data_IF_161961684366
#
_entry.id   IF_161961684366
#
_cell.length_a   1.000
_cell.length_b   1.000
_cell.length_c   1.000
_cell.angle_alpha   90.00
_cell.angle_beta   90.00
_cell.angle_gamma   90.00
#
_symmetry.space_group_name_H-M   'P 1'
#
loop_
_entity.id
_entity.type
_entity.pdbx_description
1 polymer ?
#
# COMPACT_ATOMS: atom_id res chain seq x y z
N UNK A 1 -10.16 -21.04 -23.23
CA UNK A 1 -9.60 -19.68 -23.17
C UNK A 1 -8.99 -19.14 -21.67
N UNK A 2 -7.47 -19.89 -22.08
CA UNK A 2 -6.19 -19.87 -20.93
C UNK A 2 -5.75 -18.20 -20.88
N UNK A 3 -6.86 -17.43 -19.82
CA UNK A 3 -6.05 -16.38 -19.26
C UNK A 3 -4.40 -16.34 -19.24
N UNK A 4 -3.41 -15.82 -19.96
CA UNK A 4 -2.36 -16.43 -19.57
C UNK A 4 -2.18 -15.12 -18.11
N UNK A 5 -2.15 -15.93 -17.48
CA UNK A 5 -1.62 -14.71 -16.07
C UNK A 5 -0.67 -14.39 -16.42
N UNK A 6 -0.43 -13.23 -16.44
CA UNK A 6 1.14 -12.48 -16.80
C UNK A 6 2.26 -12.62 -15.90
N UNK A 7 3.44 -12.70 -16.06
CA UNK A 7 4.27 -13.67 -14.98
C UNK A 7 4.21 -12.27 -14.03
N UNK A 8 4.06 -13.04 -12.42
CA UNK A 8 3.76 -12.10 -11.57
C UNK A 8 4.50 -11.47 -10.82
N UNK A 9 5.62 -11.95 -11.33
CA UNK A 9 7.14 -11.97 -10.36
C UNK A 9 7.60 -10.53 -11.21
N UNK A 10 7.76 -10.42 -12.54
CA UNK A 10 8.09 -8.87 -13.01
C UNK A 10 7.13 -7.74 -12.20
N UNK A 11 6.23 -7.91 -11.77
CA UNK A 11 5.52 -6.85 -11.57
C UNK A 11 5.82 -6.96 -10.25
N UNK A 12 5.69 -7.31 -9.59
CA UNK A 12 5.78 -7.31 -7.97
C UNK A 12 7.02 -6.89 -7.76
N UNK A 13 8.48 -7.17 -8.87
CA UNK A 13 9.76 -6.45 -8.64
C UNK A 13 9.95 -5.11 -8.78
N UNK A 14 8.76 -5.01 -10.00
CA UNK A 14 9.00 -3.35 -10.09
C UNK A 14 8.08 -2.47 -9.70
N UNK A 15 7.43 -2.99 -8.54
CA UNK A 15 6.65 -2.55 -7.70
C UNK A 15 7.33 -2.10 -6.51
N UNK A 16 7.84 -3.41 -5.96
CA UNK A 16 9.24 -3.41 -4.94
C UNK A 16 10.11 -2.39 -5.08
N UNK A 17 10.75 -1.88 -6.46
CA UNK A 17 11.53 -0.75 -6.85
C UNK A 17 10.80 0.46 -6.79
N UNK A 18 9.84 0.56 -7.13
CA UNK A 18 9.16 1.94 -7.25
C UNK A 18 8.95 2.49 -5.88
N UNK A 19 8.36 1.43 -4.99
CA UNK A 19 8.02 1.78 -3.67
C UNK A 19 9.33 2.06 -2.72
N UNK A 20 10.45 1.26 -2.83
CA UNK A 20 11.72 1.94 -2.28
C UNK A 20 12.04 3.15 -2.71
N UNK A 21 12.22 3.84 -4.05
CA UNK A 21 12.14 5.05 -4.65
C UNK A 21 11.04 6.49 -3.81
N UNK A 22 10.17 5.70 -3.83
CA UNK A 22 8.99 6.72 -2.74
C UNK A 22 9.40 6.96 -1.90
N UNK A 23 9.81 6.29 -1.04
CA UNK A 23 10.33 6.24 0.40
C UNK A 23 11.98 6.91 0.51
N UNK A 24 11.73 7.34 -0.81
CA UNK A 24 13.73 7.87 -0.74
C UNK A 24 14.56 7.06 -0.42
N UNK A 25 14.90 5.96 -0.29
CA UNK A 25 15.53 4.73 0.07
C UNK A 25 16.90 4.30 -0.88
N UNK A 26 17.48 3.73 -0.48
CA UNK A 26 18.34 2.94 -1.52
C UNK A 26 18.85 1.57 -1.08
N UNK A 27 18.97 0.73 -2.07
CA UNK A 27 19.19 -0.53 -1.74
C UNK A 27 20.12 -1.07 -0.20
N UNK A 28 21.26 -0.13 -0.03
CA UNK A 28 21.84 0.06 1.20
C UNK A 28 21.11 0.08 2.37
N UNK A 29 20.45 0.81 2.16
CA UNK A 29 19.47 1.53 3.53
C UNK A 29 18.63 0.33 3.87
N UNK A 30 18.25 -0.44 3.17
CA UNK A 30 17.01 -1.73 3.29
C UNK A 30 18.24 -3.07 3.82
N UNK A 31 19.28 -3.12 3.18
CA UNK A 31 20.55 -4.07 3.65
C UNK A 31 20.81 -3.78 5.04
N UNK A 32 20.96 -2.57 5.55
CA UNK A 32 21.49 -2.04 6.94
C UNK A 32 20.62 -2.42 7.45
N UNK A 33 18.75 -1.85 7.30
CA UNK A 33 17.69 -2.44 8.24
C UNK A 33 17.19 -3.39 8.47
N UNK A 34 17.43 -4.58 7.61
CA UNK A 34 16.75 -5.77 7.41
C UNK A 34 18.38 -6.81 7.63
N UNK A 35 19.25 -6.12 7.76
CA UNK A 35 20.58 -7.38 8.02
C UNK A 35 20.83 -8.42 7.02
N UNK A 36 19.94 -8.24 5.59
CA UNK A 36 20.10 -8.99 4.78
C UNK A 36 21.64 -8.48 3.51
N UNK A 37 21.81 -9.20 3.01
CA UNK A 37 22.98 -8.99 1.55
C UNK A 37 21.86 -8.18 0.48
N UNK A 38 23.04 -7.37 0.02
CA UNK A 38 22.83 -6.39 -0.58
C UNK A 38 21.86 -7.16 -2.65
N UNK A 39 22.91 -8.22 -2.62
CA UNK A 39 22.59 -8.86 -3.65
C UNK A 39 20.96 -9.94 -3.34
N UNK A 40 20.37 -9.80 -2.15
CA UNK A 40 19.35 -10.09 -1.67
C UNK A 40 18.17 -9.47 -2.64
N UNK A 41 18.27 -8.05 -2.47
CA UNK A 41 17.71 -6.64 -2.47
C UNK A 41 17.70 -6.67 -3.91
N UNK A 42 18.54 -6.65 -4.35
CA UNK A 42 18.75 -6.75 -5.96
C UNK A 42 17.97 -7.87 -6.63
N UNK A 43 18.27 -8.86 -6.28
CA UNK A 43 17.38 -10.15 -6.56
C UNK A 43 16.23 -10.04 -6.45
N UNK A 44 15.47 -9.34 -5.64
CA UNK A 44 13.89 -9.19 -5.26
C UNK A 44 13.51 -7.99 -6.52
N UNK A 45 14.21 -6.75 -6.79
CA UNK A 45 14.15 -5.83 -7.68
C UNK A 45 13.87 -6.22 -9.27
N UNK A 46 14.65 -7.39 -9.86
CA UNK A 46 15.75 -7.71 -10.46
C UNK A 46 14.26 -9.13 -11.29
N UNK A 47 13.77 -9.46 -10.42
CA UNK A 47 12.52 -10.84 -10.57
C UNK A 47 13.59 -12.04 -10.59
N UNK A 48 14.68 -11.95 -9.84
CA UNK A 48 15.11 -13.24 -9.88
C UNK A 48 14.58 -14.23 -8.61
N UNK A 49 14.08 -13.63 -7.97
CA UNK A 49 13.40 -13.85 -6.64
C UNK A 49 12.46 -13.06 -6.26
N UNK A 50 10.98 -13.68 -5.59
CA UNK A 50 10.14 -12.98 -4.42
C UNK A 50 10.95 -13.06 -3.27
N UNK A 51 10.64 -11.84 -2.54
CA UNK A 51 10.31 -11.99 -0.85
C UNK A 51 9.57 -12.67 -0.68
N UNK A 52 9.67 -13.53 0.71
CA UNK A 52 8.70 -14.31 1.00
C UNK A 52 8.14 -13.35 2.40
N UNK A 53 6.98 -14.14 2.97
CA UNK A 53 6.25 -12.95 4.19
C UNK A 53 6.99 -12.65 4.85
N UNK A 54 8.00 -13.30 6.00
CA UNK A 54 8.61 -12.75 6.61
C UNK A 54 9.51 -11.42 6.56
N UNK A 55 10.33 -11.56 5.16
CA UNK A 55 11.08 -9.82 4.49
C UNK A 55 9.84 -8.90 3.99
N UNK A 56 8.38 -9.63 3.93
CA UNK A 56 7.48 -8.47 3.25
C UNK A 56 6.99 -7.73 4.14
N UNK A 57 6.99 -8.36 5.80
CA UNK A 57 6.34 -7.69 6.90
C UNK A 57 7.43 -6.95 6.86
N UNK A 58 9.10 -7.12 7.30
CA UNK A 58 10.02 -6.35 7.53
C UNK A 58 9.77 -4.99 6.61
N UNK A 59 9.55 -5.40 5.57
CA UNK A 59 9.52 -4.29 4.66
C UNK A 59 8.11 -2.93 4.86
N UNK A 60 7.22 -3.60 5.36
CA UNK A 60 5.64 -2.76 5.61
C UNK A 60 6.52 -2.00 6.83
N UNK A 61 7.07 -2.52 7.65
CA UNK A 61 7.68 -1.95 8.35
C UNK A 61 8.53 -0.51 8.48
N UNK A 62 8.88 -0.82 7.48
CA UNK A 62 10.08 0.37 6.96
C UNK A 62 8.97 1.15 5.76
N UNK A 63 7.78 1.02 6.16
CA UNK A 63 6.62 2.11 5.37
C UNK A 63 6.79 1.72 3.64
N UNK A 64 6.94 0.72 3.61
CA UNK A 64 6.48 0.15 2.09
C UNK A 64 4.75 -0.04 2.39
N UNK A 65 4.17 0.20 1.26
CA UNK A 65 3.20 0.09 0.86
C UNK A 65 2.93 -1.57 0.20
N UNK A 66 2.82 -2.43 1.07
CA UNK A 66 3.14 -3.84 0.36
C UNK A 66 1.46 -4.50 -0.15
N UNK A 67 0.45 -3.81 0.45
CA UNK A 67 -0.61 -3.63 -0.38
C UNK A 67 -0.80 -3.49 -2.03
N UNK A 68 -0.10 -2.52 -2.76
CA UNK A 68 0.14 -1.74 -3.81
C UNK A 68 1.31 -2.59 -4.16
N UNK A 69 2.50 -3.57 -3.69
CA UNK A 69 3.30 -3.99 -4.25
C UNK A 69 3.00 -5.46 -4.72
N UNK A 70 1.91 -6.14 -4.19
CA UNK A 70 1.28 -7.68 -4.80
C UNK A 70 0.34 -7.02 -5.09
N UNK A 71 -0.73 -5.93 -5.26
CA UNK A 71 -1.83 -5.78 -5.85
C UNK A 71 -2.35 -5.21 -7.15
N UNK A 72 -0.88 -4.17 -6.92
CA UNK A 72 -0.37 -3.00 -7.99
C UNK A 72 -1.83 -1.81 -7.81
N UNK A 73 -2.81 -1.83 -6.74
CA UNK A 73 -3.68 -0.98 -6.40
C UNK A 73 -2.89 -0.09 -5.01
N UNK A 74 -2.85 1.60 -5.16
CA UNK A 74 -2.32 1.77 -3.79
C UNK A 74 -3.69 2.34 -3.15
N UNK A 75 -3.69 2.50 -1.86
CA UNK A 75 -4.67 2.55 -0.95
C UNK A 75 -5.30 4.11 -1.14
N UNK A 76 -4.29 5.08 -2.01
CA UNK A 76 -4.77 5.94 -1.93
C UNK A 76 -5.72 6.45 -3.20
N UNK A 77 -5.13 4.85 -3.95
CA UNK A 77 -5.95 5.16 -5.76
C UNK A 77 -7.31 4.72 -5.33
N UNK A 78 -7.66 4.34 -4.20
CA UNK A 78 -8.95 3.48 -3.84
C UNK A 78 -9.88 4.83 -2.87
N UNK A 79 -9.07 6.20 -2.67
CA UNK A 79 -9.27 7.58 -2.32
C UNK A 79 -10.28 7.63 -3.68
N UNK A 80 -9.55 7.72 -4.70
CA UNK A 80 -9.29 8.42 -6.08
C UNK A 80 -11.28 7.74 -6.69
N UNK A 81 -11.18 6.85 -5.82
CA UNK A 81 -13.02 6.33 -6.51
C UNK A 81 -13.28 7.14 -5.69
N UNK A 82 -13.32 7.62 -4.74
CA UNK A 82 -14.65 8.09 -3.76
C UNK A 82 -14.78 9.35 -4.61
N UNK A 83 -15.94 9.86 -4.79
CA UNK A 83 -16.78 10.93 -5.08
C UNK A 83 -16.26 12.19 -4.22
N UNK A 84 -16.61 13.04 -4.89
CA UNK A 84 -16.31 14.44 -4.11
C UNK A 84 -17.23 14.48 -2.85
N UNK A 85 -18.11 13.88 -2.43
CA UNK A 85 -19.13 13.94 -1.58
C UNK A 85 -18.59 13.29 -0.52
N UNK A 86 -18.11 11.81 -0.54
CA UNK A 86 -17.28 10.75 -0.16
C UNK A 86 -15.78 11.16 0.28
N UNK A 87 -15.11 12.25 -0.58
CA UNK A 87 -13.86 12.90 -0.08
C UNK A 87 -14.14 14.09 0.89
N UNK A 88 -15.24 14.55 1.05
CA UNK A 88 -15.74 15.51 1.76
C UNK A 88 -16.23 15.28 3.10
N UNK A 89 -16.99 14.19 2.83
CA UNK A 89 -17.45 13.14 4.56
C UNK A 89 -16.01 12.77 5.00
N UNK A 90 -15.64 12.17 4.73
CA UNK A 90 -14.15 11.60 5.31
C UNK A 90 -13.10 13.37 5.37
N UNK A 91 -12.91 13.64 5.09
CA UNK A 91 -12.13 14.76 5.44
C UNK A 91 -13.00 15.59 6.80
N UNK A 92 -13.96 16.09 6.74
CA UNK A 92 -15.10 16.37 7.75
C UNK A 92 -14.86 15.14 8.84
N UNK A 93 -15.10 14.32 8.95
CA UNK A 93 -14.81 13.24 9.78
C UNK A 93 -13.42 12.95 10.73
N UNK A 94 -12.44 13.15 9.69
CA UNK A 94 -10.90 13.16 10.14
C UNK A 94 -10.64 14.25 11.02
N UNK A 95 -11.02 15.59 10.75
CA UNK A 95 -10.51 16.62 11.05
C UNK A 95 -11.57 17.18 12.21
N UNK A 96 -12.49 16.45 13.17
CA UNK A 96 -13.72 16.49 13.63
C UNK A 96 -12.99 15.96 15.15
N UNK A 97 -13.52 16.68 16.54
CA UNK A 97 -12.67 15.97 17.52
C UNK A 97 -13.98 15.52 18.07
N UNK A 98 -15.33 15.57 17.45
CA UNK A 98 -16.75 14.62 17.97
C UNK A 98 -16.70 13.60 16.32
N UNK A 99 -16.28 12.75 16.41
CA UNK A 99 -16.63 11.98 15.26
C UNK A 99 -17.66 11.08 15.90
N UNK A 100 -17.13 10.83 16.77
CA UNK A 100 -19.06 9.70 17.42
C UNK A 100 -20.20 10.33 16.85
N UNK A 101 -20.75 11.79 17.33
CA UNK A 101 -21.60 12.55 17.10
C UNK A 101 -21.85 12.63 15.68
N UNK A 102 -21.07 12.94 15.10
CA UNK A 102 -21.17 12.59 13.47
C UNK A 102 -21.56 11.20 12.97
N UNK A 103 -20.94 10.66 13.37
CA UNK A 103 -21.49 8.85 12.77
C UNK A 103 -23.13 8.61 13.46
N UNK A 104 -23.65 9.60 14.75
CA UNK A 104 -24.80 9.57 15.64
C UNK A 104 -25.97 10.02 14.50
N UNK A 105 -25.60 10.92 13.95
CA UNK A 105 -26.22 12.09 13.07
C UNK A 105 -26.87 12.13 11.97
N UNK A 106 -25.84 11.07 10.79
CA UNK A 106 -25.91 10.42 10.17
C UNK A 106 -26.84 9.17 10.21
N UNK A 107 -26.67 8.49 11.17
CA UNK A 107 -27.05 6.87 11.81
C UNK A 107 -29.04 7.73 11.63
N UNK A 108 -28.72 8.95 12.61
CA UNK A 108 -30.03 9.02 13.43
C UNK A 108 -31.32 9.76 12.31
N UNK A 109 -30.51 10.46 11.05
CA UNK A 109 -31.54 10.98 10.25
C UNK A 109 -31.70 9.96 8.83
N UNK A 110 -30.49 8.79 8.83
CA UNK A 110 -31.23 7.49 7.47
C UNK A 110 -32.38 6.53 8.50
N UNK A 111 -32.42 6.72 9.77
CA UNK A 111 -33.42 5.98 10.48
C UNK A 111 -35.13 6.94 10.70
N UNK A 112 -34.87 8.19 9.69
CA UNK A 112 -35.54 9.00 9.96
C UNK A 112 -36.52 8.91 8.19
N UNK A 113 -36.11 8.22 7.39
CA UNK A 113 -36.78 8.15 5.92
C UNK A 113 -37.42 6.24 6.23
#
# INVERSE_FOLDING_TARGET
MVILKEDIKPQISKRLALERERLGLEQIDIRDKLNIALATISRYENAKRLPDLGIAKELSELGYDMAYVITGKRLDESASDLTDDEMQLLELYRNSKRRAELVRLIKTYEAME
#
